data_IF_348349959623
#
_entry.id   IF_348349959623
#
_cell.length_a   1.000
_cell.length_b   1.000
_cell.length_c   1.000
_cell.angle_alpha   90.00
_cell.angle_beta   90.00
_cell.angle_gamma   90.00
#
_symmetry.space_group_name_H-M   'P 1'
#
loop_
_entity.id
_entity.type
_entity.pdbx_description
1 polymer ?
#
# COMPACT_ATOMS: atom_id res chain seq x y z
N UNK A 1 -33.05 -48.04 -40.06
CA UNK A 1 -32.06 -49.46 -40.65
C UNK A 1 -30.28 -48.84 -39.96
N UNK A 2 -30.09 -50.53 -39.24
CA UNK A 2 -28.42 -50.50 -38.64
C UNK A 2 -27.90 -50.66 -39.92
N UNK A 3 -26.73 -50.86 -39.72
CA UNK A 3 -25.64 -51.49 -41.19
C UNK A 3 -24.30 -51.32 -39.92
N UNK A 4 -24.21 -52.54 -39.68
CA UNK A 4 -22.75 -53.16 -38.44
C UNK A 4 -22.00 -53.31 -39.46
N UNK A 5 -20.84 -53.04 -39.73
CA UNK A 5 -19.48 -53.52 -40.20
C UNK A 5 -18.70 -53.80 -38.95
N UNK A 6 -18.57 -55.57 -38.75
CA UNK A 6 -17.29 -56.42 -38.36
C UNK A 6 -15.44 -56.06 -38.64
N UNK A 7 -15.03 -55.75 -38.21
CA UNK A 7 -13.74 -56.77 -37.84
C UNK A 7 -13.02 -57.75 -38.96
N UNK A 8 -11.64 -57.05 -39.07
CA UNK A 8 -11.23 -58.61 -38.54
C UNK A 8 -10.13 -58.50 -37.10
N UNK A 9 -9.86 -59.54 -36.23
CA UNK A 9 -8.74 -59.52 -35.19
C UNK A 9 -7.46 -60.47 -35.88
N UNK A 10 -6.43 -60.10 -35.88
CA UNK A 10 -5.08 -61.02 -35.68
C UNK A 10 -4.26 -60.68 -34.07
N UNK A 11 -3.72 -61.02 -33.19
CA UNK A 11 -3.11 -62.33 -33.09
C UNK A 11 -1.36 -62.14 -32.95
N UNK A 12 -0.67 -62.08 -31.97
CA UNK A 12 -0.57 -62.97 -30.75
C UNK A 12 0.54 -62.85 -30.19
N UNK A 13 0.39 -62.47 -28.70
CA UNK A 13 1.39 -63.72 -27.63
C UNK A 13 2.94 -62.99 -27.39
N UNK A 14 3.01 -62.62 -25.82
CA UNK A 14 3.52 -63.69 -25.30
C UNK A 14 4.55 -62.23 -24.08
N UNK A 15 5.04 -62.53 -23.11
CA UNK A 15 5.36 -61.95 -21.64
C UNK A 15 4.63 -61.83 -20.19
N UNK A 16 4.82 -63.14 -19.99
CA UNK A 16 4.71 -63.57 -18.82
C UNK A 16 5.63 -62.78 -17.55
N UNK A 17 5.13 -61.83 -16.47
CA UNK A 17 5.72 -61.58 -15.29
C UNK A 17 5.32 -61.16 -14.26
N UNK A 18 5.19 -62.27 -13.27
CA UNK A 18 5.24 -62.11 -11.52
C UNK A 18 4.06 -60.96 -10.95
N UNK A 19 3.26 -61.78 -10.39
CA UNK A 19 2.01 -61.23 -9.65
C UNK A 19 2.73 -61.04 -8.01
N UNK A 20 2.72 -60.20 -7.58
CA UNK A 20 3.16 -59.29 -6.15
C UNK A 20 2.22 -59.47 -5.40
N UNK A 21 1.58 -59.74 -4.34
CA UNK A 21 0.29 -59.41 -3.62
C UNK A 21 0.44 -58.21 -3.05
N UNK A 22 -0.36 -57.21 -3.47
CA UNK A 22 -0.32 -55.67 -2.74
C UNK A 22 -1.36 -55.70 -1.90
N UNK A 23 -0.62 -56.09 -0.65
CA UNK A 23 -1.36 -55.64 0.66
C UNK A 23 -0.99 -53.80 0.77
N UNK A 24 -1.84 -53.38 0.92
CA UNK A 24 -1.83 -51.78 0.78
C UNK A 24 -3.26 -50.85 0.80
N UNK A 25 -4.58 -51.76 1.53
CA UNK A 25 -5.57 -51.06 1.75
C UNK A 25 -6.30 -51.33 3.04
N UNK A 26 -5.93 -50.53 4.05
CA UNK A 26 -6.62 -50.49 5.51
C UNK A 26 -6.02 -49.44 6.48
N UNK A 27 -5.40 -48.19 5.93
CA UNK A 27 -5.30 -47.13 7.17
C UNK A 27 -6.31 -46.26 6.46
N UNK A 28 -7.65 -45.82 7.29
CA UNK A 28 -8.67 -44.96 6.57
C UNK A 28 -7.96 -43.78 7.69
N UNK A 29 -8.67 -42.47 7.01
CA UNK A 29 -7.92 -41.15 7.62
C UNK A 29 -8.52 -40.66 8.94
N UNK A 30 -8.93 -41.86 10.10
CA UNK A 30 -9.49 -40.98 11.07
C UNK A 30 -8.15 -40.56 12.40
N UNK A 31 -6.74 -41.36 12.02
CA UNK A 31 -6.15 -41.42 12.75
C UNK A 31 -5.37 -39.71 13.04
N UNK A 32 -5.45 -38.98 11.74
CA UNK A 32 -4.17 -37.54 11.25
C UNK A 32 -5.41 -36.89 12.21
N UNK A 33 -6.34 -36.98 12.01
CA UNK A 33 -7.28 -35.74 12.75
C UNK A 33 -7.35 -36.02 14.41
N UNK A 34 -7.23 -36.86 15.22
CA UNK A 34 -7.60 -37.45 16.03
C UNK A 34 -5.68 -36.59 16.85
N UNK A 35 -4.64 -36.77 16.10
CA UNK A 35 -3.12 -36.26 16.27
C UNK A 35 -3.30 -35.05 16.18
N UNK A 36 -4.40 -34.11 15.00
CA UNK A 36 -4.12 -32.81 15.45
C UNK A 36 -4.90 -32.11 16.55
N UNK A 37 -5.81 -32.78 17.08
CA UNK A 37 -7.07 -32.35 17.92
C UNK A 37 -6.10 -32.35 19.51
N UNK A 38 -5.40 -33.33 19.76
CA UNK A 38 -4.57 -33.10 20.76
C UNK A 38 -3.46 -32.28 21.10
N UNK A 39 -2.64 -31.88 19.87
CA UNK A 39 -1.67 -31.12 19.67
C UNK A 39 -2.54 -30.08 19.97
N UNK A 40 -3.50 -29.68 19.50
CA UNK A 40 -4.36 -28.07 19.50
C UNK A 40 -5.01 -28.13 21.16
N UNK A 41 -5.39 -29.19 21.49
CA UNK A 41 -5.35 -29.20 23.05
C UNK A 41 -4.38 -28.65 24.36
N UNK A 42 -3.34 -29.42 23.50
CA UNK A 42 -2.08 -28.84 24.90
C UNK A 42 -1.54 -27.61 24.66
N UNK A 43 -2.01 -27.34 23.17
CA UNK A 43 -1.57 -25.67 22.78
C UNK A 43 -2.02 -24.51 24.14
N UNK A 44 -3.34 -25.30 23.97
CA UNK A 44 -4.29 -24.61 24.79
C UNK A 44 -4.21 -24.55 25.93
N UNK A 45 -3.90 -25.68 26.47
CA UNK A 45 -3.62 -26.05 27.97
C UNK A 45 -2.01 -25.22 28.73
N UNK A 46 -1.24 -25.31 27.94
CA UNK A 46 0.24 -24.92 28.02
C UNK A 46 -0.52 -22.87 28.11
N UNK A 47 -0.98 -22.53 27.21
CA UNK A 47 -1.05 -20.88 27.44
C UNK A 47 -2.44 -21.17 28.60
N UNK A 48 -3.28 -22.03 28.89
CA UNK A 48 -3.68 -22.04 30.03
C UNK A 48 -2.73 -21.50 31.52
N UNK A 49 -1.94 -23.03 31.59
CA UNK A 49 -1.24 -22.66 32.99
C UNK A 49 0.14 -21.11 32.27
N UNK A 50 0.69 -20.90 31.73
CA UNK A 50 1.56 -19.82 31.76
C UNK A 50 0.63 -18.51 31.96
N UNK A 51 -0.75 -18.19 31.38
CA UNK A 51 -1.48 -16.99 32.02
C UNK A 51 -2.06 -16.96 33.26
N UNK A 52 -2.15 -18.33 33.89
CA UNK A 52 -2.14 -18.49 35.24
C UNK A 52 -1.00 -18.31 36.02
N UNK A 53 0.14 -18.54 35.82
CA UNK A 53 1.52 -18.20 36.10
C UNK A 53 1.50 -17.15 36.41
N UNK A 54 1.74 -16.52 35.03
CA UNK A 54 1.70 -14.96 34.38
C UNK A 54 0.83 -13.90 36.02
N UNK A 55 -0.56 -14.27 36.28
CA UNK A 55 -1.65 -13.94 36.88
C UNK A 55 -1.50 -14.06 38.60
N UNK A 56 -0.40 -15.55 39.30
CA UNK A 56 -0.11 -15.52 40.36
C UNK A 56 1.36 -14.83 40.62
N UNK A 57 2.52 -14.36 39.66
CA UNK A 57 3.37 -13.57 40.10
C UNK A 57 2.91 -12.46 40.47
N UNK A 58 1.76 -11.89 39.29
CA UNK A 58 1.44 -10.19 39.44
C UNK A 58 0.73 -10.11 40.80
N UNK A 59 -0.54 -10.88 40.98
CA UNK A 59 -0.25 -11.33 42.50
C UNK A 59 0.26 -11.50 44.09
N UNK A 60 1.33 -11.95 43.48
CA UNK A 60 2.37 -12.12 44.67
C UNK A 60 3.46 -11.02 44.97
N UNK A 61 2.93 -9.86 44.07
CA UNK A 61 3.94 -8.37 43.92
C UNK A 61 3.25 -7.39 44.89
N UNK A 62 2.74 -7.15 46.26
CA UNK A 62 1.30 -6.52 46.73
C UNK A 62 1.88 -5.07 46.96
N UNK A 63 3.05 -4.57 46.58
CA UNK A 63 3.86 -3.74 47.62
C UNK A 63 4.38 -2.75 46.48
N UNK A 64 5.20 -2.71 45.55
CA UNK A 64 5.38 -1.64 44.89
C UNK A 64 4.53 -1.50 43.52
N UNK A 65 3.47 -2.01 43.39
CA UNK A 65 2.49 -1.28 42.01
C UNK A 65 2.04 0.13 42.24
N UNK A 66 1.21 -0.05 43.55
CA UNK A 66 0.48 1.31 44.08
C UNK A 66 1.71 2.48 44.08
N UNK A 67 2.81 2.42 44.45
CA UNK A 67 3.86 3.46 44.52
C UNK A 67 4.20 3.99 43.52
N UNK A 68 4.36 2.58 42.14
CA UNK A 68 5.18 3.68 41.15
C UNK A 68 3.57 3.99 40.27
N UNK A 69 2.28 3.10 40.15
CA UNK A 69 1.19 3.80 39.85
C UNK A 69 1.05 5.22 39.95
N UNK A 70 0.69 5.68 41.13
CA UNK A 70 0.72 7.18 41.97
C UNK A 70 2.34 8.05 41.65
N UNK A 71 3.03 7.46 41.33
CA UNK A 71 4.60 8.37 40.92
C UNK A 71 4.20 8.27 39.33
N UNK A 72 3.69 7.43 38.37
CA UNK A 72 3.86 7.84 37.63
C UNK A 72 2.48 8.79 37.08
N UNK A 73 1.33 8.94 37.95
CA UNK A 73 0.06 9.65 38.05
C UNK A 73 0.28 11.40 38.19
N UNK A 74 1.22 11.25 39.33
CA UNK A 74 1.85 12.75 39.63
C UNK A 74 2.60 13.20 38.96
N UNK A 75 3.66 12.87 38.16
CA UNK A 75 4.89 13.24 37.22
C UNK A 75 3.72 13.32 36.12
N UNK A 76 2.76 12.46 35.38
CA UNK A 76 1.89 13.05 34.56
C UNK A 76 1.07 14.20 34.30
N UNK A 77 0.90 14.98 35.39
CA UNK A 77 -0.26 15.79 35.68
C UNK A 77 1.19 16.98 35.76
N UNK A 78 2.14 16.78 35.84
CA UNK A 78 3.09 17.94 36.36
C UNK A 78 3.89 18.47 34.79
N UNK A 79 3.36 17.06 33.88
CA UNK A 79 4.22 17.13 32.41
C UNK A 79 3.24 17.79 31.81
N UNK A 80 2.15 18.21 31.95
CA UNK A 80 0.64 19.01 31.47
C UNK A 80 1.14 20.15 31.62
N UNK A 81 2.00 20.43 32.00
CA UNK A 81 1.90 22.26 32.46
C UNK A 81 3.31 22.81 32.05
N UNK A 82 4.46 22.13 31.54
CA UNK A 82 5.41 22.38 30.97
C UNK A 82 5.03 22.89 29.42
N UNK A 83 5.17 24.08 28.99
CA UNK A 83 5.35 24.24 27.97
C UNK A 83 6.05 23.72 26.67
N UNK A 84 6.48 22.49 25.57
CA UNK A 84 6.99 22.68 25.07
C UNK A 84 6.92 23.97 24.07
N UNK A 85 8.29 24.36 23.71
CA UNK A 85 8.45 24.85 22.34
C UNK A 85 8.16 23.99 21.41
N UNK A 86 7.72 24.22 20.45
CA UNK A 86 6.89 23.64 19.51
C UNK A 86 7.57 22.97 18.91
N UNK A 87 7.45 21.29 19.17
CA UNK A 87 7.79 20.17 18.28
C UNK A 87 7.64 20.51 16.87
N UNK A 88 6.68 21.33 16.95
CA UNK A 88 5.82 21.46 15.34
C UNK A 88 7.20 22.32 14.88
N UNK A 89 7.90 23.49 15.01
CA UNK A 89 8.39 24.16 14.71
C UNK A 89 10.03 23.67 14.25
N UNK A 90 10.35 23.13 14.73
CA UNK A 90 11.59 22.17 14.76
C UNK A 90 11.53 21.16 13.36
N UNK A 91 10.05 20.65 13.38
CA UNK A 91 9.80 20.02 12.17
C UNK A 91 9.73 20.49 10.76
N UNK A 92 9.38 21.82 10.92
CA UNK A 92 8.94 22.92 10.17
C UNK A 92 9.97 23.01 9.00
N UNK A 93 11.14 23.90 10.14
CA UNK A 93 12.23 24.25 9.50
C UNK A 93 13.21 23.64 8.91
N UNK A 94 13.71 22.08 9.40
CA UNK A 94 14.33 20.80 8.96
C UNK A 94 13.78 20.41 7.75
N UNK A 95 12.15 20.02 7.61
CA UNK A 95 11.70 19.24 6.86
C UNK A 95 11.90 20.28 5.22
N UNK A 96 11.55 21.50 5.23
CA UNK A 96 11.22 22.62 4.23
C UNK A 96 12.35 22.59 3.53
N UNK A 97 13.72 22.79 4.58
CA UNK A 97 15.31 23.03 4.22
C UNK A 97 16.03 21.66 3.06
N UNK A 98 15.88 20.83 4.06
CA UNK A 98 16.45 19.32 3.70
C UNK A 98 15.72 18.65 2.17
N UNK A 99 14.90 18.75 2.44
CA UNK A 99 13.79 17.88 1.48
C UNK A 99 14.15 18.66 -0.01
N UNK A 100 13.54 19.75 -0.06
CA UNK A 100 13.49 20.43 -1.29
C UNK A 100 14.99 20.75 -1.88
N UNK A 101 16.09 20.98 -1.38
CA UNK A 101 17.08 20.98 -1.69
C UNK A 101 17.78 19.79 -2.30
N UNK A 102 17.08 18.38 -1.80
CA UNK A 102 17.88 17.12 -2.67
C UNK A 102 16.57 16.56 -3.48
N UNK A 103 15.30 17.28 -3.37
CA UNK A 103 14.32 16.65 -4.28
C UNK A 103 14.43 17.65 -5.51
N UNK A 104 15.59 19.03 -5.29
CA UNK A 104 15.72 19.49 -7.14
C UNK A 104 17.14 18.98 -7.34
N UNK A 105 17.64 17.88 -6.84
CA UNK A 105 18.75 16.98 -7.82
C UNK A 105 18.13 15.75 -8.15
N UNK A 106 17.44 15.25 -7.68
CA UNK A 106 16.29 14.34 -8.04
C UNK A 106 15.64 14.52 -9.24
N UNK A 107 14.83 15.54 -8.79
CA UNK A 107 13.80 16.64 -10.27
C UNK A 107 14.58 16.47 -11.11
N UNK A 108 16.05 17.23 -11.22
CA UNK A 108 17.38 17.48 -12.26
C UNK A 108 17.75 16.18 -13.06
N UNK A 109 17.94 15.33 -12.31
CA UNK A 109 18.82 14.17 -12.72
C UNK A 109 17.22 13.22 -13.58
N UNK A 110 16.17 13.48 -13.00
CA UNK A 110 15.15 13.06 -13.94
C UNK A 110 14.75 13.94 -15.54
N UNK A 111 15.22 15.10 -14.79
CA UNK A 111 14.79 16.26 -16.59
C UNK A 111 16.14 16.32 -16.94
N UNK A 112 17.15 15.31 -16.77
CA UNK A 112 18.48 15.42 -18.03
C UNK A 112 18.20 13.88 -18.27
N UNK A 113 17.68 13.04 -18.06
CA UNK A 113 17.46 11.57 -18.33
C UNK A 113 16.02 12.03 -19.38
N UNK A 114 15.78 12.73 -19.40
CA UNK A 114 14.47 12.79 -19.91
C UNK A 114 14.13 13.87 -21.32
N UNK A 115 15.82 14.22 -21.21
CA UNK A 115 16.23 14.41 -23.21
C UNK A 115 15.17 13.84 -24.10
N UNK A 116 14.06 13.81 -25.06
CA UNK A 116 13.61 13.39 -26.02
C UNK A 116 14.18 12.13 -26.35
N UNK A 117 13.82 10.66 -25.40
CA UNK A 117 14.11 9.78 -26.38
C UNK A 117 13.11 9.65 -27.43
N UNK A 118 13.64 9.53 -28.94
CA UNK A 118 13.22 9.48 -29.97
C UNK A 118 11.84 8.32 -29.67
N UNK A 119 10.47 8.90 -30.48
CA UNK A 119 9.66 8.12 -30.25
C UNK A 119 9.37 6.83 -30.17
N UNK A 120 10.35 6.13 -30.84
CA UNK A 120 9.89 4.81 -31.71
C UNK A 120 10.78 3.71 -30.20
N UNK A 121 11.34 3.92 -29.71
CA UNK A 121 11.48 2.62 -28.70
C UNK A 121 11.09 2.31 -27.43
N UNK A 122 10.39 1.63 -27.35
CA UNK A 122 9.86 1.32 -26.53
C UNK A 122 10.63 0.64 -25.03
N UNK A 123 11.84 0.29 -25.73
CA UNK A 123 13.00 0.05 -24.95
C UNK A 123 13.41 1.36 -24.21
N UNK A 124 13.83 2.35 -25.01
CA UNK A 124 14.24 3.39 -24.15
C UNK A 124 13.46 4.24 -22.85
N UNK A 125 12.12 4.19 -23.08
CA UNK A 125 11.19 4.49 -22.23
C UNK A 125 11.47 3.46 -20.67
N UNK A 126 11.82 2.27 -21.01
CA UNK A 126 11.45 0.84 -19.80
C UNK A 126 12.90 1.66 -19.22
N UNK A 127 14.13 1.80 -20.00
CA UNK A 127 15.54 1.92 -19.69
C UNK A 127 15.18 3.11 -18.62
N UNK A 128 14.48 4.18 -18.91
CA UNK A 128 14.89 5.37 -17.96
C UNK A 128 14.34 5.21 -16.94
N UNK A 129 12.65 4.90 -16.51
CA UNK A 129 11.72 4.33 -16.14
C UNK A 129 12.53 3.27 -14.96
N UNK A 130 12.97 2.24 -15.37
CA UNK A 130 14.36 1.41 -13.97
C UNK A 130 15.13 2.52 -13.64
N UNK A 131 16.29 3.20 -14.71
CA UNK A 131 17.30 3.69 -14.13
C UNK A 131 16.67 5.06 -13.00
N UNK A 132 15.12 5.14 -13.18
CA UNK A 132 14.43 6.51 -12.20
C UNK A 132 14.23 5.78 -10.83
N UNK A 133 14.06 4.12 -11.13
CA UNK A 133 13.01 3.45 -9.64
C UNK A 133 14.28 3.01 -8.73
N UNK A 134 15.45 3.04 -9.67
CA UNK A 134 16.91 2.92 -9.15
C UNK A 134 17.32 4.48 -8.33
N UNK A 135 17.22 5.10 -9.08
CA UNK A 135 17.60 6.47 -8.44
C UNK A 135 16.87 6.92 -7.13
N UNK A 136 15.48 6.68 -7.21
CA UNK A 136 14.82 6.93 -6.78
C UNK A 136 14.99 5.65 -5.40
N UNK A 137 14.96 4.77 -5.17
CA UNK A 137 15.99 4.08 -4.08
C UNK A 137 17.10 4.15 -3.47
N UNK A 138 18.17 4.54 -4.14
CA UNK A 138 19.32 5.43 -3.97
C UNK A 138 18.87 6.91 -2.76
N UNK A 139 18.01 7.64 -3.57
CA UNK A 139 17.27 8.54 -2.69
C UNK A 139 16.74 8.47 -1.32
N UNK A 140 16.09 7.50 -1.27
CA UNK A 140 15.23 6.84 -0.46
C UNK A 140 15.99 6.24 0.91
N UNK A 141 16.97 5.90 0.49
CA UNK A 141 18.05 5.44 1.48
C UNK A 141 18.89 6.10 2.28
N UNK A 142 19.58 7.36 1.28
CA UNK A 142 19.70 8.80 2.24
C UNK A 142 18.42 9.48 2.97
N UNK A 143 17.81 9.48 2.41
CA UNK A 143 16.27 10.39 3.25
C UNK A 143 15.87 9.82 4.41
N UNK A 144 16.09 8.21 4.73
CA UNK A 144 15.77 7.46 5.74
C UNK A 144 16.69 7.74 7.33
N UNK A 145 17.78 7.96 6.87
CA UNK A 145 18.77 8.51 7.73
C UNK A 145 18.71 9.31 9.07
N UNK A 146 18.22 10.49 8.15
CA UNK A 146 17.99 11.81 8.40
C UNK A 146 16.43 11.88 8.78
N UNK A 147 15.20 10.83 8.36
CA UNK A 147 14.41 11.16 8.98
C UNK A 147 13.94 10.23 10.18
N UNK A 148 15.01 8.90 10.63
CA UNK A 148 15.35 8.46 11.76
C UNK A 148 15.92 9.20 12.92
N UNK A 149 16.67 10.37 12.62
CA UNK A 149 17.62 11.09 13.58
C UNK A 149 15.87 12.05 13.78
N UNK A 150 15.06 12.22 13.09
CA UNK A 150 13.98 13.37 13.59
C UNK A 150 12.95 12.32 14.25
N UNK A 151 12.50 11.03 14.06
CA UNK A 151 12.03 10.45 14.79
C UNK A 151 12.47 10.11 15.70
N UNK A 152 13.49 10.01 16.57
CA UNK A 152 14.57 9.56 17.81
C UNK A 152 14.34 11.09 18.48
N UNK A 153 14.50 12.11 18.20
CA UNK A 153 14.16 13.35 18.60
C UNK A 153 12.62 13.58 19.00
N UNK A 154 11.80 13.25 18.13
CA UNK A 154 10.09 13.50 18.33
C UNK A 154 9.77 12.46 19.59
N UNK A 155 10.39 10.94 19.50
CA UNK A 155 10.02 10.25 20.24
C UNK A 155 10.74 10.71 21.78
N UNK A 156 11.87 11.05 22.20
CA UNK A 156 12.42 11.78 23.16
C UNK A 156 11.38 12.80 23.54
N UNK A 157 11.15 13.55 22.35
CA UNK A 157 10.07 14.54 23.40
C UNK A 157 8.92 14.18 23.92
N UNK A 158 8.38 12.94 23.27
CA UNK A 158 6.75 12.48 23.70
C UNK A 158 7.41 11.58 24.66
N UNK A 159 7.98 10.89 24.92
CA UNK A 159 7.84 9.78 26.00
C UNK A 159 9.35 9.91 26.65
N UNK A 160 10.16 10.80 27.01
CA UNK A 160 11.15 11.00 27.71
C UNK A 160 12.47 10.45 27.07
N UNK A 161 13.34 10.42 28.17
CA UNK A 161 15.00 9.73 27.67
C UNK A 161 14.59 7.85 27.33
N UNK A 162 13.44 7.33 28.23
CA UNK A 162 13.36 5.84 28.02
C UNK A 162 12.36 5.00 26.95
N UNK A 163 12.13 6.44 25.91
CA UNK A 163 11.40 6.26 24.69
C UNK A 163 11.28 4.79 23.84
N UNK A 164 12.73 4.51 23.55
CA UNK A 164 12.87 3.46 23.35
C UNK A 164 12.23 1.71 23.70
N UNK A 165 12.17 1.87 25.62
CA UNK A 165 11.40 0.74 26.27
C UNK A 165 9.95 0.58 26.12
N UNK A 166 9.76 1.88 25.77
CA UNK A 166 7.99 2.56 25.74
C UNK A 166 7.28 1.91 23.98
N UNK A 167 8.30 2.16 22.91
CA UNK A 167 7.83 1.85 21.34
C UNK A 167 7.99 0.64 21.40
N UNK A 168 7.44 0.41 20.36
CA UNK A 168 7.61 -0.81 19.53
C UNK A 168 8.75 -0.83 19.04
N UNK A 169 9.63 -1.81 19.06
CA UNK A 169 10.43 -2.60 17.87
C UNK A 169 10.32 -1.64 16.36
N UNK A 170 11.09 -0.83 16.10
CA UNK A 170 11.32 -0.49 14.59
C UNK A 170 10.07 0.90 14.73
N UNK A 171 9.93 1.12 15.87
CA UNK A 171 8.74 2.07 15.70
C UNK A 171 9.17 3.46 15.52
N UNK A 172 10.34 4.01 15.44
CA UNK A 172 11.30 5.21 14.59
C UNK A 172 11.25 4.67 13.48
N UNK A 173 11.90 3.39 13.03
CA UNK A 173 12.33 3.36 11.25
C UNK A 173 10.98 3.42 10.43
N UNK A 174 9.52 3.36 11.31
CA UNK A 174 8.55 2.78 10.66
C UNK A 174 8.07 4.45 10.32
N UNK A 175 8.35 5.35 11.65
CA UNK A 175 7.54 6.68 11.54
C UNK A 175 8.51 7.32 10.17
N UNK A 176 9.84 6.80 10.21
CA UNK A 176 11.27 7.90 9.30
C UNK A 176 10.29 7.46 7.77
N UNK A 177 10.11 6.06 7.43
CA UNK A 177 9.87 5.56 6.08
C UNK A 177 8.61 6.05 6.02
N UNK A 178 7.21 6.40 6.54
CA UNK A 178 6.33 6.68 6.40
C UNK A 178 6.36 8.50 6.10
N UNK A 179 7.34 9.16 7.20
CA UNK A 179 7.53 10.45 6.70
C UNK A 179 8.30 10.94 5.12
N UNK A 180 9.23 9.69 4.77
CA UNK A 180 9.54 9.83 3.87
C UNK A 180 8.20 9.61 2.58
N UNK A 181 7.93 8.76 2.62
CA UNK A 181 6.51 8.64 1.78
C UNK A 181 5.64 9.54 1.81
N UNK A 182 5.56 10.04 2.91
CA UNK A 182 4.66 11.12 2.79
C UNK A 182 4.88 12.83 2.11
N UNK A 183 6.68 12.65 2.28
CA UNK A 183 6.94 13.97 1.29
C UNK A 183 6.72 13.98 -0.13
N UNK A 184 7.05 12.75 -0.63
CA UNK A 184 6.98 12.11 -1.83
C UNK A 184 6.24 12.49 -2.35
N UNK A 185 4.75 11.68 -1.39
CA UNK A 185 3.30 11.88 -2.00
C UNK A 185 2.72 13.69 -2.26
N UNK A 186 2.92 13.93 -1.60
CA UNK A 186 3.06 15.59 -1.09
C UNK A 186 3.88 16.21 -2.33
N UNK A 187 4.83 16.08 -3.03
CA UNK A 187 5.26 16.34 -3.84
C UNK A 187 4.83 15.84 -5.46
N UNK A 188 4.00 14.41 -5.21
CA UNK A 188 3.40 14.24 -6.15
C UNK A 188 2.45 14.87 -6.39
N UNK A 189 1.64 15.04 -5.41
CA UNK A 189 0.14 15.71 -5.25
C UNK A 189 0.63 17.09 -5.78
N UNK A 190 1.53 18.25 -5.38
CA UNK A 190 1.95 19.46 -5.58
C UNK A 190 2.02 19.16 -7.67
N UNK A 191 2.97 18.51 -7.88
CA UNK A 191 3.31 18.11 -9.57
C UNK A 191 1.90 17.78 -10.31
N UNK A 192 1.50 16.71 -10.24
CA UNK A 192 0.41 16.20 -10.08
C UNK A 192 -1.17 17.22 -10.68
N UNK A 193 -1.06 18.16 -9.35
CA UNK A 193 -2.43 19.23 -9.35
C UNK A 193 -1.86 19.99 -10.53
N UNK A 194 -0.30 20.15 -10.53
CA UNK A 194 -0.03 21.67 -11.49
C UNK A 194 -0.24 20.81 -13.02
N UNK A 195 0.44 19.46 -13.32
CA UNK A 195 0.12 18.87 -14.85
C UNK A 195 -1.13 18.62 -15.39
N UNK A 196 -2.44 18.20 -14.31
CA UNK A 196 -3.78 17.68 -14.62
C UNK A 196 -4.38 19.18 -14.26
N UNK A 197 -4.33 20.01 -13.51
CA UNK A 197 -4.70 21.28 -13.26
C UNK A 197 -5.98 21.67 -14.34
N UNK A 198 -6.15 21.41 -15.49
CA UNK A 198 -7.03 21.29 -16.48
C UNK A 198 -8.31 19.98 -16.56
N UNK A 199 -7.55 19.23 -16.07
CA UNK A 199 -8.57 18.25 -16.25
C UNK A 199 -9.23 17.42 -14.75
N UNK A 200 -8.79 18.03 -13.49
CA UNK A 200 -9.17 18.04 -12.06
C UNK A 200 -10.60 18.67 -11.96
N UNK A 201 -10.61 19.43 -13.06
CA UNK A 201 -12.33 20.52 -12.72
C UNK A 201 -13.03 19.71 -13.92
N UNK A 202 -12.64 19.20 -14.86
CA UNK A 202 -13.16 18.85 -16.12
C UNK A 202 -14.44 17.61 -15.64
N UNK A 203 -15.44 17.74 -16.09
CA UNK A 203 -16.69 16.64 -15.73
C UNK A 203 -16.11 15.31 -16.50
N UNK A 204 -16.48 14.35 -15.63
CA UNK A 204 -15.67 13.35 -16.18
C UNK A 204 -16.19 12.56 -17.73
N UNK A 205 -17.02 13.06 -18.22
CA UNK A 205 -17.55 12.60 -19.38
C UNK A 205 -16.31 13.76 -20.36
N UNK A 206 -15.90 14.50 -20.24
CA UNK A 206 -14.97 15.41 -20.87
C UNK A 206 -13.81 14.63 -20.53
N UNK A 207 -13.01 14.40 -19.93
CA UNK A 207 -11.67 13.12 -19.88
C UNK A 207 -11.81 12.01 -20.58
N UNK A 208 -13.18 11.86 -21.33
CA UNK A 208 -13.03 10.62 -21.94
C UNK A 208 -13.63 10.87 -23.00
N UNK A 209 -13.66 12.31 -23.36
CA UNK A 209 -14.64 12.29 -25.23
C UNK A 209 -13.57 11.56 -25.67
N UNK A 210 -13.88 11.55 -26.91
CA UNK A 210 -13.48 10.86 -27.71
C UNK A 210 -13.17 11.97 -29.16
N UNK A 211 -12.20 11.69 -30.16
CA UNK A 211 -11.67 10.36 -30.25
C UNK A 211 -10.66 9.88 -29.64
N UNK A 212 -10.44 8.66 -29.81
CA UNK A 212 -9.56 7.86 -28.76
C UNK A 212 -8.47 7.17 -30.15
N UNK A 213 -7.62 6.54 -29.91
CA UNK A 213 -6.69 7.67 -28.94
C UNK A 213 -6.26 9.08 -29.59
N UNK A 214 -6.01 9.88 -28.49
CA UNK A 214 -5.62 10.91 -28.51
C UNK A 214 -3.86 11.36 -29.24
N UNK A 215 -3.74 12.91 -29.38
CA UNK A 215 -2.30 13.30 -30.07
C UNK A 215 -1.39 13.06 -28.77
N UNK A 216 -0.40 12.92 -28.35
CA UNK A 216 0.52 13.32 -27.38
C UNK A 216 0.57 14.19 -26.15
N UNK A 217 0.51 13.24 -25.40
CA UNK A 217 -0.16 14.44 -24.17
C UNK A 217 1.37 15.18 -23.71
N UNK A 218 1.12 16.27 -23.05
CA UNK A 218 1.88 17.48 -22.56
C UNK A 218 2.66 16.35 -22.17
N UNK A 219 4.01 17.68 -22.32
CA UNK A 219 5.36 17.48 -21.92
C UNK A 219 5.03 17.06 -20.02
N UNK A 220 4.19 18.12 -19.59
CA UNK A 220 4.08 17.92 -17.87
C UNK A 220 3.05 16.86 -17.38
N UNK A 221 2.18 16.38 -18.40
CA UNK A 221 1.60 15.01 -17.59
C UNK A 221 2.24 13.87 -17.76
N UNK A 222 3.28 13.82 -18.97
CA UNK A 222 4.21 12.58 -19.19
C UNK A 222 5.15 12.36 -18.38
N UNK A 223 5.86 14.03 -18.02
CA UNK A 223 7.07 14.11 -16.73
C UNK A 223 6.55 13.54 -15.33
N UNK A 224 4.90 13.86 -15.14
CA UNK A 224 4.34 13.71 -13.80
C UNK A 224 4.18 12.27 -14.17
N UNK A 225 3.47 11.26 -14.75
CA UNK A 225 3.55 9.53 -14.80
C UNK A 225 4.56 9.02 -14.63
N UNK A 226 5.37 9.71 -15.29
CA UNK A 226 6.84 8.64 -14.85
C UNK A 226 7.49 8.82 -14.11
N UNK A 227 7.79 10.32 -13.58
CA UNK A 227 7.72 10.14 -11.68
C UNK A 227 7.02 8.87 -11.30
N UNK A 228 5.70 9.25 -11.04
CA UNK A 228 4.80 8.51 -9.75
C UNK A 228 4.69 7.12 -10.73
N UNK A 229 5.13 6.45 -12.12
CA UNK A 229 5.29 5.44 -12.86
C UNK A 229 7.11 4.70 -12.03
N UNK A 230 7.75 5.79 -11.84
CA UNK A 230 9.74 5.07 -11.19
C UNK A 230 9.02 4.78 -10.05
N UNK A 231 8.28 6.24 -8.86
CA UNK A 231 8.14 5.58 -7.78
C UNK A 231 7.04 3.85 -7.58
N UNK A 232 6.13 4.29 -8.31
CA UNK A 232 5.27 2.70 -7.95
C UNK A 232 6.16 1.48 -8.75
N UNK A 233 7.00 1.26 -9.94
CA UNK A 233 8.30 0.36 -10.20
C UNK A 233 9.13 0.09 -8.63
N UNK A 234 9.57 1.13 -8.15
CA UNK A 234 10.67 0.92 -6.75
C UNK A 234 9.74 -0.24 -5.56
N UNK A 235 8.61 1.12 -5.40
CA UNK A 235 8.01 0.48 -4.15
C UNK A 235 6.90 -1.17 -4.46
N UNK A 236 7.03 -1.44 -5.84
CA UNK A 236 6.32 -3.01 -6.02
C UNK A 236 7.74 -3.93 -6.16
N UNK A 237 9.21 -3.74 -6.58
CA UNK A 237 10.46 -4.23 -6.09
C UNK A 237 10.79 -4.50 -4.57
N UNK A 238 10.59 -4.01 -4.16
CA UNK A 238 10.66 -3.68 -2.26
C UNK A 238 9.55 -4.56 -2.06
N UNK A 239 7.66 -4.93 -2.39
CA UNK A 239 7.61 -5.16 -1.99
C UNK A 239 7.41 -6.50 -2.25
N UNK A 240 7.78 -7.04 -3.40
CA UNK A 240 8.01 -8.11 -3.95
C UNK A 240 9.01 -8.98 -3.11
N UNK A 241 10.06 -8.58 -3.11
CA UNK A 241 10.89 -8.60 -1.69
C UNK A 241 10.63 -8.76 -0.62
N UNK A 242 9.81 -8.31 0.08
CA UNK A 242 9.41 -8.63 1.08
C UNK A 242 8.27 -9.46 1.06
N UNK A 243 7.45 -9.43 0.61
CA UNK A 243 6.81 -11.10 0.43
C UNK A 243 7.57 -12.16 0.12
N UNK A 244 8.17 -11.88 -0.83
CA UNK A 244 9.40 -13.07 -0.94
C UNK A 244 10.35 -13.72 0.27
N UNK A 245 10.50 -12.68 1.56
CA UNK A 245 11.22 -13.09 2.56
C UNK A 245 10.27 -13.26 3.30
N UNK A 246 9.02 -12.76 3.87
CA UNK A 246 8.16 -12.56 5.08
C UNK A 246 6.82 -13.25 5.03
N UNK A 247 6.16 -13.53 4.04
CA UNK A 247 4.93 -14.22 3.17
C UNK A 247 3.45 -14.10 4.60
N UNK A 248 2.86 -13.03 4.66
CA UNK A 248 1.41 -13.07 4.77
C UNK A 248 0.66 -12.38 3.59
N UNK A 249 -0.72 -12.34 4.14
CA UNK A 249 -1.87 -12.19 3.47
C UNK A 249 -2.10 -10.20 3.58
N UNK A 250 -1.88 -9.48 4.35
CA UNK A 250 -1.83 -8.07 4.03
C UNK A 250 -0.79 -7.62 2.90
N UNK A 251 0.41 -8.02 2.45
CA UNK A 251 1.53 -8.32 2.03
C UNK A 251 0.92 -8.45 0.39
N UNK A 252 0.32 -9.17 0.10
CA UNK A 252 -0.72 -9.85 -0.98
C UNK A 252 -1.52 -9.06 -1.89
N UNK A 253 -2.25 -8.55 -0.61
CA UNK A 253 -2.98 -7.23 -1.14
C UNK A 253 -2.52 -6.09 -1.58
N UNK A 254 -1.32 -5.76 -0.62
CA UNK A 254 -0.33 -4.36 -1.23
C UNK A 254 0.07 -4.63 -2.45
N UNK A 255 0.16 -6.07 -2.98
CA UNK A 255 1.11 -6.51 -4.13
C UNK A 255 -0.08 -6.21 -5.37
N UNK A 256 -0.81 -7.05 -5.45
CA UNK A 256 -1.96 -6.64 -6.28
C UNK A 256 -2.36 -5.35 -6.42
N UNK A 257 -2.55 -4.33 -5.08
CA UNK A 257 -2.87 -3.17 -5.98
C UNK A 257 -1.67 -2.48 -6.98
N UNK A 258 -0.30 -2.42 -6.67
CA UNK A 258 0.52 -2.04 -7.37
C UNK A 258 0.70 -2.63 -8.49
N UNK A 259 0.32 -4.14 -8.47
CA UNK A 259 0.00 -4.73 -9.88
C UNK A 259 -1.21 -3.70 -10.76
N UNK A 260 -2.07 -3.99 -10.08
CA UNK A 260 -3.14 -3.07 -10.86
C UNK A 260 -2.69 -2.15 -11.64
N UNK A 261 -2.31 -0.85 -10.17
CA UNK A 261 -1.90 0.54 -10.32
C UNK A 261 -0.56 0.48 -11.91
N UNK A 262 0.13 -0.48 -11.67
CA UNK A 262 1.09 -0.69 -13.18
C UNK A 262 -0.03 -0.89 -14.43
N UNK A 263 -0.74 -2.04 -14.45
CA UNK A 263 -1.24 -2.23 -15.02
C UNK A 263 -2.26 -0.91 -15.49
N UNK A 264 -2.93 -0.34 -15.22
CA UNK A 264 -3.17 0.94 -15.53
C UNK A 264 -2.99 1.89 -15.90
N UNK A 265 -2.02 2.36 -15.57
CA UNK A 265 -0.87 3.20 -16.23
C UNK A 265 -0.45 3.05 -17.61
N UNK A 266 0.31 1.65 -17.50
CA UNK A 266 0.33 1.13 -18.85
C UNK A 266 -1.03 1.26 -20.01
N UNK A 267 -1.94 0.92 -19.45
CA UNK A 267 -3.23 0.76 -20.25
C UNK A 267 -3.50 2.09 -21.06
N UNK A 268 -3.94 3.01 -19.46
CA UNK A 268 -3.56 4.40 -20.22
C UNK A 268 -2.75 5.09 -21.45
N UNK A 269 -1.86 4.56 -21.13
CA UNK A 269 -0.97 4.73 -22.01
C UNK A 269 -1.23 4.24 -23.70
N UNK A 270 -1.72 2.96 -23.51
CA UNK A 270 -1.91 1.93 -24.71
C UNK A 270 -3.23 2.88 -25.21
N UNK A 271 -4.00 3.40 -24.74
CA UNK A 271 -5.04 4.04 -25.39
C UNK A 271 -5.36 5.28 -25.71
N UNK A 272 -4.28 5.99 -25.19
CA UNK A 272 -3.62 7.27 -25.85
C UNK A 272 -4.95 8.04 -24.19
N UNK A 273 -4.69 7.56 -23.72
CA UNK A 273 -5.81 8.83 -22.53
C UNK A 273 -4.52 8.81 -21.09
N UNK A 274 -3.31 9.18 -21.38
CA UNK A 274 -2.53 9.45 -20.05
C UNK A 274 -2.68 10.37 -19.19
N UNK A 275 -3.60 11.30 -19.54
CA UNK A 275 -4.56 12.33 -18.56
C UNK A 275 -5.38 11.92 -17.76
N UNK A 276 -5.81 10.76 -17.80
CA UNK A 276 -7.13 10.28 -17.27
C UNK A 276 -6.58 9.47 -16.28
N UNK A 277 -5.05 8.21 -16.78
CA UNK A 277 -4.23 7.78 -15.96
C UNK A 277 -3.38 8.96 -14.98
N UNK A 278 -3.24 10.02 -15.16
CA UNK A 278 -2.71 10.67 -14.35
C UNK A 278 -3.46 11.24 -13.11
N UNK A 279 -4.75 11.60 -13.62
CA UNK A 279 -6.10 12.30 -12.60
C UNK A 279 -5.99 11.10 -11.70
N UNK A 280 -6.03 9.45 -11.71
CA UNK A 280 -6.35 8.76 -11.07
C UNK A 280 -5.30 8.67 -10.12
N UNK A 281 -3.79 8.44 -10.67
CA UNK A 281 -2.31 9.05 -9.81
C UNK A 281 -2.59 9.95 -8.60
N UNK A 282 -3.23 11.22 -9.16
CA UNK A 282 -3.13 12.23 -8.59
C UNK A 282 -4.15 11.90 -7.46
N UNK A 283 -5.33 11.59 -7.47
CA UNK A 283 -5.90 11.19 -6.61
C UNK A 283 -5.58 10.28 -5.73
N UNK A 284 -4.95 9.19 -6.15
CA UNK A 284 -3.89 8.46 -5.14
C UNK A 284 -2.99 9.20 -4.29
N UNK A 285 -2.12 10.15 -5.09
CA UNK A 285 -1.39 10.16 -4.13
C UNK A 285 -1.40 11.36 -2.82
N UNK A 286 -2.57 12.24 -3.66
CA UNK A 286 -3.03 12.98 -2.99
C UNK A 286 -3.91 12.46 -1.27
N UNK A 287 -4.48 11.20 -1.60
CA UNK A 287 -5.05 10.59 -0.68
C UNK A 287 -4.32 9.91 0.48
N UNK A 288 -2.72 9.40 0.05
CA UNK A 288 -2.04 9.23 0.54
C UNK A 288 -1.07 9.63 1.51
N UNK A 289 -1.42 10.70 1.24
CA UNK A 289 -0.53 12.26 2.24
C UNK A 289 -0.88 11.83 3.75
N UNK A 290 -2.30 12.16 4.35
CA UNK A 290 -2.62 11.87 5.32
C UNK A 290 -2.56 10.80 5.57
N UNK A 291 -2.72 9.44 4.92
CA UNK A 291 -2.65 8.18 5.50
C UNK A 291 -1.49 8.04 6.64
N UNK A 292 -0.12 8.53 5.53
CA UNK A 292 1.18 8.37 5.88
C UNK A 292 1.28 8.97 7.20
N UNK A 293 0.60 10.26 7.09
CA UNK A 293 0.93 11.20 8.21
C UNK A 293 0.50 10.40 9.36
N UNK A 294 -0.57 9.97 9.15
CA UNK A 294 -1.51 8.91 10.40
C UNK A 294 -0.75 7.84 10.73
N UNK A 295 0.05 6.89 9.65
CA UNK A 295 0.63 6.12 10.48
C UNK A 295 2.04 6.29 11.05
N UNK A 296 2.47 7.22 10.43
CA UNK A 296 3.49 7.96 11.23
C UNK A 296 3.29 8.33 12.76
N UNK A 297 2.10 9.14 13.19
CA UNK A 297 2.13 9.54 14.12
C UNK A 297 1.28 8.06 15.01
N UNK A 298 0.92 7.34 14.74
CA UNK A 298 0.54 5.96 14.97
C UNK A 298 1.93 5.42 15.57
N UNK A 299 2.92 5.45 14.67
CA UNK A 299 4.22 4.27 14.85
C UNK A 299 4.60 5.05 16.45
N UNK A 300 4.98 6.13 16.62
CA UNK A 300 4.96 6.78 17.96
C UNK A 300 4.01 7.08 18.64
N UNK A 301 3.44 6.38 18.56
CA UNK A 301 2.01 6.41 19.89
C UNK A 301 1.79 8.15 20.04
N UNK A 302 1.92 9.21 19.02
CA UNK A 302 1.78 10.61 19.10
C UNK A 302 0.34 10.63 19.81
N UNK A 303 -0.92 10.29 20.73
CA UNK A 303 -2.17 10.30 20.84
C UNK A 303 -2.64 11.95 20.72
N UNK A 304 -1.67 13.30 20.94
CA UNK A 304 -2.48 14.80 20.75
C UNK A 304 -2.50 14.49 19.10
N UNK A 305 -1.87 13.37 18.28
CA UNK A 305 -1.87 14.03 16.58
C UNK A 305 -2.78 13.02 16.23
N UNK A 306 -2.79 11.56 17.00
CA UNK A 306 -3.25 10.67 16.37
C UNK A 306 -4.83 10.63 15.67
N UNK A 307 -5.88 11.53 16.35
CA UNK A 307 -7.37 11.89 16.10
C UNK A 307 -7.27 12.82 14.91
N UNK A 308 -6.52 14.00 14.98
CA UNK A 308 -6.76 14.76 13.83
C UNK A 308 -6.13 14.53 12.46
N UNK A 309 -5.35 13.35 12.75
CA UNK A 309 -4.57 13.06 11.76
C UNK A 309 -5.55 11.85 11.27
N UNK A 310 -6.39 10.84 11.84
CA UNK A 310 -7.17 9.97 11.28
C UNK A 310 -8.21 10.92 10.97
N UNK A 311 -8.74 11.65 11.63
CA UNK A 311 -9.82 12.32 10.91
C UNK A 311 -9.53 13.18 9.37
N UNK A 312 -8.41 13.87 9.19
CA UNK A 312 -7.88 14.15 7.76
C UNK A 312 -7.78 12.88 6.79
N UNK A 313 -7.41 12.01 7.50
CA UNK A 313 -7.04 10.42 6.36
C UNK A 313 -8.47 10.30 6.12
N UNK A 314 -9.38 9.97 6.69
CA UNK A 314 -11.04 9.38 6.88
C UNK A 314 -11.36 10.57 6.01
N UNK A 315 -11.31 11.70 5.80
CA UNK A 315 -12.22 12.90 5.04
C UNK A 315 -11.56 12.47 3.84
N UNK A 316 -10.12 12.50 3.37
CA UNK A 316 -9.51 12.42 2.48
C UNK A 316 -9.81 10.93 1.67
N UNK A 317 -9.26 10.06 2.26
CA UNK A 317 -9.77 8.88 1.80
C UNK A 317 -11.19 8.76 0.61
N UNK A 318 -11.90 9.32 1.68
CA UNK A 318 -13.70 8.94 1.00
C UNK A 318 -13.67 10.17 0.10
N UNK A 319 -13.76 11.50 0.41
CA UNK A 319 -13.61 12.30 -0.63
C UNK A 319 -13.30 11.91 -2.17
N UNK A 320 -11.66 11.68 -2.24
CA UNK A 320 -11.12 11.05 -3.12
C UNK A 320 -11.26 9.81 -4.18
N UNK A 321 -11.21 8.82 -2.79
CA UNK A 321 -10.99 7.76 -3.43
C UNK A 321 -12.69 6.93 -3.48
N UNK A 322 -13.48 7.15 -3.17
CA UNK A 322 -14.86 6.76 -2.52
C UNK A 322 -15.92 7.68 -3.09
N UNK A 323 -15.53 8.82 -3.62
CA UNK A 323 -16.84 9.98 -4.10
C UNK A 323 -16.20 10.39 -5.64
N UNK A 324 -14.82 10.92 -5.46
CA UNK A 324 -14.52 11.42 -6.86
C UNK A 324 -14.20 10.64 -7.92
N UNK A 325 -13.50 9.17 -7.40
CA UNK A 325 -12.81 8.44 -8.28
C UNK A 325 -14.31 8.23 -8.92
N UNK A 326 -14.74 7.27 -8.49
CA UNK A 326 -16.32 6.68 -9.50
C UNK A 326 -16.64 7.28 -9.83
N UNK A 327 -17.15 8.47 -9.35
CA UNK A 327 -18.24 9.57 -10.25
C UNK A 327 -17.70 10.37 -11.19
N UNK A 328 -16.29 11.27 -11.39
CA UNK A 328 -15.52 11.27 -12.51
C UNK A 328 -14.91 10.75 -13.31
N UNK A 329 -14.40 9.19 -12.92
CA UNK A 329 -13.71 8.33 -13.84
C UNK A 329 -14.27 6.95 -14.02
N UNK A 330 -14.76 6.46 -12.91
CA UNK A 330 -14.80 5.06 -13.29
C UNK A 330 -16.92 4.95 -13.86
N UNK A 331 -17.51 5.66 -13.48
CA UNK A 331 -18.67 5.85 -13.90
C UNK A 331 -19.03 6.15 -15.47
N UNK A 332 -18.39 7.20 -15.70
CA UNK A 332 -18.12 7.64 -17.45
C UNK A 332 -17.42 6.85 -17.96
N UNK A 333 -16.28 6.25 -17.77
CA UNK A 333 -15.60 5.27 -18.47
C UNK A 333 -16.39 4.51 -18.62
N UNK A 334 -17.01 3.71 -17.67
CA UNK A 334 -17.93 2.79 -17.78
C UNK A 334 -18.77 3.22 -19.05
N UNK A 335 -19.67 3.92 -19.01
CA UNK A 335 -20.80 4.33 -19.70
C UNK A 335 -20.40 4.46 -20.85
N UNK A 336 -18.72 5.03 -21.64
CA UNK A 336 -18.24 5.25 -22.78
C UNK A 336 -17.81 3.97 -23.25
N UNK A 337 -17.21 2.84 -22.28
CA UNK A 337 -17.40 1.79 -22.63
C UNK A 337 -18.26 0.78 -22.91
N UNK A 338 -19.65 0.72 -22.82
CA UNK A 338 -20.40 0.20 -23.05
C UNK A 338 -21.14 0.51 -24.27
N UNK A 339 -20.44 2.06 -25.02
CA UNK A 339 -21.36 2.72 -25.89
C UNK A 339 -20.26 1.95 -27.28
N UNK A 340 -19.49 1.59 -26.74
CA UNK A 340 -18.11 1.28 -28.40
C UNK A 340 -18.66 0.45 -28.53
N UNK A 341 -18.90 -0.01 -29.96
CA UNK A 341 -18.98 -1.81 -30.46
C UNK A 341 -18.14 -2.91 -30.10
N UNK A 342 -18.24 -3.71 -29.49
CA UNK A 342 -17.67 -5.08 -28.83
C UNK A 342 -16.70 -5.58 -30.30
N UNK A 343 -17.17 -5.65 -31.46
CA UNK A 343 -16.85 -6.36 -32.44
C UNK A 343 -16.13 -5.60 -33.54
N UNK A 344 -15.97 -4.37 -33.38
CA UNK A 344 -15.52 -3.49 -34.30
C UNK A 344 -13.64 -2.53 -34.48
N UNK A 345 -14.19 -2.87 -32.80
CA UNK A 345 -12.80 -1.63 -31.99
C UNK A 345 -11.54 -2.33 -31.81
N UNK A 346 -10.94 -1.85 -32.02
CA UNK A 346 -9.40 -2.34 -31.56
C UNK A 346 -8.74 -1.54 -30.41
N UNK A 347 -9.97 -1.11 -29.65
CA UNK A 347 -9.92 -0.22 -28.44
C UNK A 347 -10.22 -0.85 -27.11
N UNK A 348 -11.39 -1.55 -27.84
CA UNK A 348 -12.26 -2.16 -26.79
C UNK A 348 -11.71 -2.93 -25.69
N UNK A 349 -11.11 -4.02 -26.37
CA UNK A 349 -9.84 -4.85 -25.38
C UNK A 349 -8.96 -4.18 -24.05
N UNK A 350 -8.12 -3.46 -24.78
CA UNK A 350 -7.47 -2.60 -23.69
C UNK A 350 -8.54 -1.42 -22.69
N UNK A 351 -9.66 -1.03 -23.44
CA UNK A 351 -10.34 -0.42 -22.88
C UNK A 351 -11.02 -1.03 -21.53
N UNK A 352 -11.47 -2.82 -21.99
CA UNK A 352 -12.48 -3.41 -20.95
C UNK A 352 -11.23 -4.11 -19.96
N UNK A 353 -9.99 -4.37 -19.72
CA UNK A 353 -8.68 -4.40 -19.27
C UNK A 353 -8.49 -3.27 -18.50
N UNK A 354 -8.52 -1.73 -18.47
CA UNK A 354 -8.29 -0.64 -18.16
C UNK A 354 -9.64 -0.57 -16.91
N UNK A 355 -11.12 -1.27 -17.24
CA UNK A 355 -12.29 -0.54 -16.33
C UNK A 355 -12.27 -1.35 -15.61
N UNK A 356 -11.97 -2.98 -15.99
CA UNK A 356 -11.77 -3.81 -14.74
C UNK A 356 -11.08 -3.74 -13.49
N UNK A 357 -10.19 -3.37 -14.09
CA UNK A 357 -8.69 -2.94 -13.45
C UNK A 357 -9.13 -2.02 -12.35
N UNK A 358 -9.49 -0.48 -12.90
CA UNK A 358 -10.33 0.29 -11.97
C UNK A 358 -11.56 -0.13 -11.33
N UNK A 359 -11.89 -0.99 -11.75
CA UNK A 359 -13.32 -1.39 -10.67
C UNK A 359 -12.52 -2.44 -9.43
N UNK A 360 -11.43 -3.12 -10.32
CA UNK A 360 -10.73 -3.77 -8.92
C UNK A 360 -10.33 -3.18 -7.61
N UNK A 361 -9.70 -2.17 -8.69
CA UNK A 361 -8.69 -0.94 -7.49
C UNK A 361 -9.94 0.08 -6.17
N UNK A 362 -10.95 0.14 -6.89
CA UNK A 362 -12.13 0.61 -6.26
C UNK A 362 -12.65 -0.22 -5.47
N UNK A 363 -12.40 -1.50 -5.52
CA UNK A 363 -13.18 -2.36 -5.05
C UNK A 363 -11.97 -2.39 -3.47
N UNK A 364 -10.83 -2.45 -4.04
CA UNK A 364 -9.81 -2.23 -2.87
C UNK A 364 -10.02 -1.33 -1.55
N UNK A 365 -10.06 -0.33 -2.49
CA UNK A 365 -10.12 1.35 -1.71
C UNK A 365 -11.64 1.07 -1.10
N UNK A 366 -12.66 0.57 -0.81
CA UNK A 366 -13.56 0.50 -0.24
C UNK A 366 -13.23 -0.61 1.18
N UNK A 367 -12.57 -1.26 0.77
CA UNK A 367 -11.98 -2.65 1.70
C UNK A 367 -10.74 -2.12 2.57
N UNK A 368 -9.95 -1.02 1.67
CA UNK A 368 -9.34 -0.27 2.90
C UNK A 368 -9.91 0.75 3.93
N UNK A 369 -10.78 1.85 2.97
CA UNK A 369 -11.31 2.51 3.96
C UNK A 369 -12.23 1.51 5.45
N UNK A 370 -13.12 1.01 4.82
CA UNK A 370 -13.85 -0.16 6.23
C UNK A 370 -12.69 -0.44 7.19
N UNK A 371 -11.35 -0.82 7.23
CA UNK A 371 -9.90 -0.81 7.94
C UNK A 371 -10.06 0.25 8.68
N UNK A 372 -9.70 1.78 7.59
CA UNK A 372 -9.42 2.79 8.32
C UNK A 372 -10.32 3.21 9.12
N UNK A 373 -11.65 3.07 9.28
CA UNK A 373 -12.61 3.48 9.98
C UNK A 373 -12.59 2.18 11.11
N UNK A 374 -12.44 1.45 10.71
CA UNK A 374 -12.90 0.26 12.05
C UNK A 374 -11.91 0.70 12.97
N UNK A 375 -10.64 1.12 12.62
CA UNK A 375 -9.24 1.24 13.72
C UNK A 375 -9.30 2.43 14.21
N UNK A 376 -9.96 3.54 13.51
CA UNK A 376 -10.42 4.43 13.99
C UNK A 376 -11.35 4.86 15.32
N UNK A 377 -11.91 4.56 15.17
CA UNK A 377 -12.95 4.20 15.88
C UNK A 377 -13.21 3.03 17.01
N UNK A 378 -12.42 1.77 16.72
CA UNK A 378 -11.80 1.28 18.05
C UNK A 378 -10.91 2.10 18.85
N UNK A 379 -9.83 2.47 18.49
CA UNK A 379 -9.25 3.44 18.94
C UNK A 379 -10.24 4.81 20.15
N UNK A 380 -11.01 5.26 18.82
CA UNK A 380 -11.60 6.04 19.84
C UNK A 380 -12.30 5.51 21.00
N UNK A 381 -12.46 4.33 21.08
CA UNK A 381 -13.66 3.79 22.07
C UNK A 381 -12.53 3.09 23.12
N UNK A 382 -11.25 2.57 22.56
CA UNK A 382 -10.45 2.22 23.87
C UNK A 382 -9.89 3.24 24.72
N UNK A 383 -10.29 4.61 24.27
CA UNK A 383 -9.42 5.92 25.24
C UNK A 383 -10.24 5.95 26.30
N UNK A 384 -9.27 6.22 27.33
CA UNK A 384 -10.14 6.30 28.81
C UNK A 384 -10.83 7.43 28.33
N UNK A 385 -12.63 7.59 29.20
CA UNK A 385 -13.10 8.54 29.14
C UNK A 385 -12.30 9.56 30.02
N UNK A 386 -11.94 10.72 29.32
CA UNK A 386 -11.32 11.96 30.60
C UNK A 386 -12.23 12.42 31.30
#
# INVERSE_FOLDING_TARGET
MMVRREVPVHGEVHGAGAVRPLHYLQNGPRDVEAHSLQRLVRRHEARRSLAAHRARKVAREPVVGARATQKMRAGAHERLSARPADAADVVHGFFFYFFFGRLRVLVFFLSVLYRPVDETSTMGGMFVLIFSAFAVHLYRRACLCVFRQVGEGVAHRLHGRDWWALLKPGAVSTFAERCFYASVHVACTLMGGWSCSEWLVVPGELLLAPPWPRALPSHRVLTYVMFEGALAVESSVCLALDLYRRGPARRRMMALHHALVLLLVTMSWRLGILEVGAVVLWLHSASDVPIDVLKAVGALQWERALLPAWAVATVSWLGLRLVYLPLHVLWPGLGLLRSVDPSGTREYVPGAIAWSGLAALFALHVVWFAQLWHRGVRAMRSAPRL
#
